data_IF_775892185774
#
_entry.id   IF_775892185774
#
_cell.length_a   1.000
_cell.length_b   1.000
_cell.length_c   1.000
_cell.angle_alpha   90.00
_cell.angle_beta   90.00
_cell.angle_gamma   90.00
#
_symmetry.space_group_name_H-M   'P 1'
#
loop_
_entity.id
_entity.type
_entity.pdbx_description
1 polymer ?
#
# COMPACT_ATOMS: atom_id res chain seq x y z
N UNK A 1 -28.98 -4.52 -18.70
CA UNK A 1 -27.83 -3.43 -18.10
C UNK A 1 -27.97 -2.48 -18.98
N UNK A 2 -28.04 -1.20 -18.71
CA UNK A 2 -28.24 0.08 -19.03
C UNK A 2 -26.80 -0.28 -19.82
N UNK A 3 -26.12 0.70 -21.31
CA UNK A 3 -25.32 0.29 -22.17
C UNK A 3 -24.25 1.29 -21.21
N UNK A 4 -23.93 1.99 -20.44
CA UNK A 4 -23.30 2.62 -19.31
C UNK A 4 -22.59 1.79 -18.18
N UNK A 5 -23.31 1.55 -17.79
CA UNK A 5 -22.83 0.15 -16.88
C UNK A 5 -22.58 -1.15 -17.40
N UNK A 6 -21.90 -1.10 -18.38
CA UNK A 6 -21.23 -2.28 -19.61
C UNK A 6 -20.27 -1.64 -19.55
N UNK A 7 -20.07 -0.58 -19.96
CA UNK A 7 -18.99 0.36 -20.21
C UNK A 7 -18.67 0.65 -19.29
N UNK A 8 -18.71 0.82 -17.91
CA UNK A 8 -18.02 1.36 -17.01
C UNK A 8 -17.67 -0.34 -15.92
N UNK A 9 -18.15 -1.40 -16.49
CA UNK A 9 -17.25 -2.34 -16.14
C UNK A 9 -16.08 -2.67 -16.96
N UNK A 10 -16.62 -2.37 -17.67
CA UNK A 10 -15.57 -3.14 -19.10
C UNK A 10 -14.13 -2.13 -19.32
N UNK A 11 -14.08 -1.38 -18.43
CA UNK A 11 -13.00 -0.03 -18.95
C UNK A 11 -12.66 -0.38 -16.59
N UNK A 12 -13.34 -0.72 -16.56
CA UNK A 12 -12.54 -1.14 -14.77
C UNK A 12 -11.99 -2.16 -14.82
N UNK A 13 -12.69 -3.36 -15.24
CA UNK A 13 -11.37 -4.64 -15.69
C UNK A 13 -10.09 -4.02 -16.85
N UNK A 14 -10.38 -3.29 -17.97
CA UNK A 14 -9.16 -3.23 -18.67
C UNK A 14 -7.88 -2.29 -17.54
N UNK A 15 -8.63 -1.64 -17.02
CA UNK A 15 -7.55 -1.01 -15.94
C UNK A 15 -6.85 -1.88 -15.13
N UNK A 16 -8.08 -2.40 -14.40
CA UNK A 16 -7.28 -3.30 -13.73
C UNK A 16 -5.73 -4.08 -14.03
N UNK A 17 -6.35 -4.74 -15.28
CA UNK A 17 -5.37 -5.55 -15.79
C UNK A 17 -4.27 -5.29 -16.54
N UNK A 18 -4.63 -4.03 -16.95
CA UNK A 18 -3.16 -3.11 -17.75
C UNK A 18 -2.27 -2.81 -16.12
N UNK A 19 -3.05 -2.38 -15.02
CA UNK A 19 -2.15 -2.41 -13.77
C UNK A 19 -1.39 -3.16 -13.16
N UNK A 20 -2.11 -4.46 -13.15
CA UNK A 20 -1.85 -5.43 -12.32
C UNK A 20 -0.31 -6.08 -13.28
N UNK A 21 -0.87 -6.17 -15.25
CA UNK A 21 0.07 -6.15 -15.88
C UNK A 21 1.51 -5.84 -16.11
N UNK A 22 1.28 -4.39 -15.25
CA UNK A 22 2.86 -3.22 -15.66
C UNK A 22 3.23 -3.74 -14.16
N UNK A 23 2.58 -4.11 -13.00
CA UNK A 23 3.30 -4.39 -12.02
C UNK A 23 3.93 -5.55 -11.56
N UNK A 24 3.60 -6.91 -12.71
CA UNK A 24 4.48 -8.05 -13.15
C UNK A 24 5.34 -7.95 -13.80
N UNK A 25 5.59 -7.31 -14.55
CA UNK A 25 6.65 -6.44 -15.63
C UNK A 25 7.75 -6.25 -15.07
N UNK A 26 7.70 -4.98 -13.79
CA UNK A 26 8.51 -4.77 -12.98
C UNK A 26 8.79 -5.22 -12.15
N UNK A 27 7.96 -6.34 -11.16
CA UNK A 27 8.73 -7.21 -10.12
C UNK A 27 9.72 -8.39 -11.55
N UNK A 28 9.24 -8.80 -12.65
CA UNK A 28 10.05 -9.63 -13.26
C UNK A 28 11.04 -8.98 -13.21
N UNK A 29 10.95 -7.49 -13.82
CA UNK A 29 12.52 -6.84 -13.82
C UNK A 29 13.07 -7.02 -12.67
N UNK A 30 12.55 -6.42 -11.67
CA UNK A 30 13.51 -6.50 -10.46
C UNK A 30 14.18 -7.28 -9.67
N UNK A 31 13.47 -8.54 -9.59
CA UNK A 31 13.99 -9.71 -9.85
C UNK A 31 15.13 -9.89 -10.88
N UNK A 32 15.01 -10.28 -11.65
CA UNK A 32 16.27 -10.52 -12.69
C UNK A 32 17.40 -9.39 -12.56
N UNK A 33 17.23 -8.05 -11.63
CA UNK A 33 18.40 -7.75 -11.27
C UNK A 33 18.97 -8.07 -9.76
N UNK A 34 17.75 -8.40 -9.15
CA UNK A 34 18.30 -8.68 -7.95
C UNK A 34 19.30 -10.30 -8.15
N UNK A 35 18.92 -11.13 -9.19
CA UNK A 35 19.84 -12.38 -9.60
C UNK A 35 20.90 -11.73 -10.12
N UNK A 36 21.03 -10.86 -10.94
CA UNK A 36 22.79 -10.63 -11.30
C UNK A 36 23.61 -9.98 -10.10
N UNK A 37 23.14 -9.83 -8.96
CA UNK A 37 24.22 -9.77 -8.01
C UNK A 37 24.80 -11.26 -7.32
N UNK A 38 26.24 -10.57 -6.80
CA UNK A 38 26.94 -11.81 -6.57
C UNK A 38 26.16 -12.54 -5.40
N UNK A 39 26.58 -14.27 -5.67
CA UNK A 39 25.89 -14.89 -5.07
C UNK A 39 26.67 -14.91 -3.81
N UNK A 40 26.50 -14.22 -2.69
CA UNK A 40 27.22 -14.28 -1.37
C UNK A 40 27.61 -15.82 -0.95
N UNK A 41 28.26 -16.32 -0.60
CA UNK A 41 28.88 -17.37 0.24
C UNK A 41 28.43 -17.48 1.28
N UNK A 42 27.07 -18.14 1.73
CA UNK A 42 26.49 -18.41 2.66
C UNK A 42 26.98 -18.85 4.07
N UNK A 43 27.72 -19.16 4.78
CA UNK A 43 27.70 -19.94 5.85
C UNK A 43 26.86 -19.40 7.51
N UNK A 44 26.10 -20.80 7.21
CA UNK A 44 26.09 -20.87 8.68
C UNK A 44 25.18 -20.49 9.97
N UNK A 45 24.27 -19.71 9.14
CA UNK A 45 23.84 -18.94 10.38
C UNK A 45 22.07 -18.09 9.71
N UNK A 46 20.94 -19.01 9.13
CA UNK A 46 20.15 -19.33 8.98
C UNK A 46 19.04 -18.53 9.90
N UNK A 47 19.54 -19.41 11.13
CA UNK A 47 18.49 -19.51 12.21
C UNK A 47 18.97 -17.92 12.85
N UNK A 48 20.15 -17.72 13.40
CA UNK A 48 20.48 -16.27 13.17
C UNK A 48 20.22 -15.15 12.84
N UNK A 49 19.85 -15.01 11.13
CA UNK A 49 19.14 -13.87 10.58
C UNK A 49 18.20 -14.20 10.59
N UNK A 50 17.33 -14.92 11.21
CA UNK A 50 15.61 -14.95 10.97
C UNK A 50 15.22 -14.77 12.22
N UNK A 51 16.24 -14.66 13.08
CA UNK A 51 16.07 -14.12 14.65
C UNK A 51 16.72 -12.96 14.55
N UNK A 52 17.90 -11.86 13.51
CA UNK A 52 17.31 -10.73 13.54
C UNK A 52 16.49 -9.79 12.85
N UNK A 53 15.71 -10.85 11.49
CA UNK A 53 14.83 -9.91 10.96
C UNK A 53 13.70 -9.79 11.96
N UNK A 54 13.70 -11.52 12.98
CA UNK A 54 12.62 -10.83 13.74
C UNK A 54 12.79 -9.40 14.65
N UNK A 55 13.86 -9.77 14.99
CA UNK A 55 14.09 -8.80 16.18
C UNK A 55 14.37 -7.20 15.38
N UNK A 56 15.02 -7.21 14.14
CA UNK A 56 14.98 -5.95 13.86
C UNK A 56 13.18 -5.27 12.77
N UNK A 57 12.99 -5.92 12.37
CA UNK A 57 12.15 -6.19 10.89
C UNK A 57 10.91 -5.91 11.92
N UNK A 58 10.24 -6.83 12.44
CA UNK A 58 9.14 -7.32 13.17
C UNK A 58 9.36 -6.52 14.26
N UNK A 59 10.54 -5.87 15.26
CA UNK A 59 10.49 -5.87 16.72
C UNK A 59 10.97 -4.44 16.43
N UNK A 60 10.83 -3.94 15.17
CA UNK A 60 11.60 -2.46 14.99
C UNK A 60 12.71 -1.62 15.91
N UNK A 61 13.25 -2.54 16.80
CA UNK A 61 14.41 -1.95 17.70
C UNK A 61 14.83 -1.03 17.19
N UNK A 62 15.50 -0.66 15.94
CA UNK A 62 16.35 0.55 15.52
C UNK A 62 15.38 1.55 15.62
N UNK A 63 13.89 1.63 14.73
CA UNK A 63 13.09 2.69 14.79
C UNK A 63 12.78 2.90 15.79
N UNK A 64 12.56 2.26 16.59
CA UNK A 64 11.93 2.97 18.23
C UNK A 64 13.04 3.84 19.58
N UNK A 65 13.87 3.40 19.05
CA UNK A 65 15.16 3.88 19.75
C UNK A 65 15.25 5.50 19.70
N UNK A 66 14.34 5.82 18.49
CA UNK A 66 14.25 7.42 18.32
C UNK A 66 12.62 7.41 18.21
N UNK A 67 12.26 7.80 19.57
CA UNK A 67 10.46 7.61 19.57
C UNK A 67 9.60 8.70 18.69
N UNK A 68 10.39 10.30 18.00
CA UNK A 68 10.35 11.17 17.09
C UNK A 68 10.35 10.27 15.90
N UNK A 69 11.15 9.45 15.09
CA UNK A 69 11.26 8.90 13.75
C UNK A 69 10.21 7.39 13.95
N UNK A 70 10.29 6.59 14.92
CA UNK A 70 9.28 5.39 15.58
C UNK A 70 7.82 5.70 15.36
N UNK A 71 7.45 7.15 15.98
CA UNK A 71 5.74 7.35 15.89
C UNK A 71 5.42 7.79 14.38
N UNK A 72 6.16 8.60 13.58
CA UNK A 72 6.18 8.85 12.31
C UNK A 72 5.64 7.57 11.30
N UNK A 73 7.18 7.08 11.41
CA UNK A 73 6.79 5.75 10.73
C UNK A 73 5.40 4.72 10.89
N UNK A 74 5.05 4.72 12.11
CA UNK A 74 3.98 3.98 12.51
C UNK A 74 2.82 4.83 11.27
N UNK A 75 2.73 6.13 11.83
CA UNK A 75 1.55 6.85 11.77
C UNK A 75 1.54 6.89 9.97
N UNK A 76 2.57 6.73 9.46
CA UNK A 76 2.68 6.75 7.58
C UNK A 76 2.53 5.55 7.32
N UNK A 77 2.59 4.50 7.61
CA UNK A 77 2.27 3.07 7.84
C UNK A 77 1.07 2.69 7.94
N UNK A 78 0.11 2.88 8.97
CA UNK A 78 -1.40 2.66 8.86
C UNK A 78 -1.84 3.48 8.31
N UNK A 79 -1.38 4.91 7.80
CA UNK A 79 -2.24 6.14 6.85
C UNK A 79 -2.15 4.81 5.54
N UNK A 80 -1.17 5.07 5.06
CA UNK A 80 -0.79 3.91 4.10
C UNK A 80 -2.00 2.92 3.88
N UNK A 81 -1.49 2.16 4.85
CA UNK A 81 -2.75 0.62 4.92
C UNK A 81 -4.25 1.45 4.29
N UNK A 82 -4.62 2.18 5.31
CA UNK A 82 -5.62 2.40 5.21
C UNK A 82 -6.36 3.35 3.44
N UNK A 83 -5.43 3.91 2.76
CA UNK A 83 -5.52 4.21 1.63
C UNK A 83 -5.55 3.34 0.69
N UNK A 84 -4.75 2.00 0.82
CA UNK A 84 -4.68 0.73 0.10
C UNK A 84 -5.98 0.22 0.12
N UNK A 85 -6.73 0.02 1.36
CA UNK A 85 -7.59 -0.50 1.59
C UNK A 85 -9.02 0.67 1.03
N UNK A 86 -8.73 1.73 0.62
CA UNK A 86 -9.63 2.82 -0.25
C UNK A 86 -9.54 2.35 -1.35
N UNK A 87 -8.41 2.23 -1.92
CA UNK A 87 -8.13 1.86 -3.46
C UNK A 87 -8.63 0.33 -3.65
N UNK A 88 -8.90 -0.45 -2.97
CA UNK A 88 -9.49 -1.96 -3.18
C UNK A 88 -11.29 -1.04 -2.77
N UNK A 89 -11.81 -1.13 -2.25
CA UNK A 89 -12.88 -0.38 -2.06
C UNK A 89 -13.46 0.50 -3.40
N UNK A 90 -12.75 1.01 -3.68
CA UNK A 90 -13.03 1.79 -5.08
C UNK A 90 -13.12 1.06 -6.58
N UNK A 91 -12.01 -0.13 -6.72
CA UNK A 91 -12.08 -1.21 -7.34
C UNK A 91 -13.38 -1.82 -7.75
N UNK A 92 -13.78 -1.93 -6.02
CA UNK A 92 -15.07 -3.04 -5.77
C UNK A 92 -16.17 -2.18 -5.96
N UNK A 93 -16.25 -0.88 -6.14
CA UNK A 93 -17.57 -0.12 -6.39
C UNK A 93 -17.35 -0.39 -7.99
N UNK A 94 -16.19 0.18 -8.49
CA UNK A 94 -16.36 -0.11 -10.38
C UNK A 94 -17.10 -1.17 -10.57
N UNK A 95 -16.62 -2.78 -10.49
CA UNK A 95 -17.26 -3.99 -10.68
C UNK A 95 -18.71 -4.21 -10.76
N UNK A 96 -19.30 -3.27 -9.27
CA UNK A 96 -20.68 -3.52 -8.95
C UNK A 96 -21.39 -2.58 -8.13
N UNK A 97 -21.63 -1.46 -8.85
CA UNK A 97 -22.31 -0.10 -8.47
C UNK A 97 -23.05 -0.27 -7.76
N UNK A 98 -22.98 0.36 -6.50
CA UNK A 98 -24.07 -0.11 -5.36
C UNK A 98 -23.82 -1.28 -4.28
N UNK A 99 -22.78 -1.65 -4.59
CA UNK A 99 -21.82 -2.40 -3.24
C UNK A 99 -20.87 -2.21 -2.93
N UNK A 100 -20.57 -1.84 -1.66
CA UNK A 100 -19.53 -1.89 -0.57
C UNK A 100 -19.05 -2.87 0.23
N UNK A 101 -17.53 -2.92 0.26
CA UNK A 101 -16.73 -3.48 1.09
C UNK A 101 -17.70 -4.23 2.24
N UNK A 102 -18.21 -5.40 2.46
CA UNK A 102 -18.78 -6.12 3.70
C UNK A 102 -18.11 -5.74 4.59
N UNK A 103 -17.89 -4.33 5.32
CA UNK A 103 -17.48 -3.86 6.84
C UNK A 103 -18.60 -3.69 7.60
N UNK A 104 -19.80 -3.82 7.05
CA UNK A 104 -20.76 -3.55 7.97
C UNK A 104 -21.08 -2.41 8.60
N UNK A 105 -21.31 -2.24 9.93
CA UNK A 105 -21.33 -1.12 10.64
C UNK A 105 -20.11 -0.36 10.54
N UNK A 106 -18.98 -0.95 9.81
CA UNK A 106 -17.49 -0.39 10.08
C UNK A 106 -17.55 0.39 8.92
N UNK A 107 -17.82 0.15 8.24
CA UNK A 107 -17.95 1.21 6.67
C UNK A 107 -18.34 2.79 6.47
N UNK A 108 -19.10 3.52 7.27
CA UNK A 108 -19.12 4.49 7.50
C UNK A 108 -18.14 5.20 8.50
N UNK A 109 -17.61 4.55 9.65
CA UNK A 109 -16.43 5.34 10.03
C UNK A 109 -15.18 4.93 8.87
N UNK A 110 -14.70 3.99 8.27
CA UNK A 110 -14.07 3.92 7.41
C UNK A 110 -13.96 4.83 6.10
N UNK A 111 -15.11 5.53 6.02
CA UNK A 111 -14.97 6.42 4.75
C UNK A 111 -14.99 7.53 5.38
N UNK A 112 -15.23 7.88 6.44
CA UNK A 112 -15.01 8.97 7.21
C UNK A 112 -13.37 9.09 7.28
N UNK A 113 -12.89 8.43 7.88
CA UNK A 113 -11.16 8.04 8.10
C UNK A 113 -11.16 8.69 6.59
N UNK A 114 -11.03 7.82 5.73
CA UNK A 114 -10.54 8.08 4.57
C UNK A 114 -10.93 9.74 3.84
N UNK A 115 -11.91 10.14 4.04
CA UNK A 115 -12.16 11.33 3.78
C UNK A 115 -11.00 12.78 4.66
N UNK A 116 -10.97 12.02 5.35
CA UNK A 116 -9.79 12.97 6.56
C UNK A 116 -8.31 12.75 6.04
N UNK A 117 -7.91 11.48 5.59
CA UNK A 117 -6.70 11.27 5.01
C UNK A 117 -6.42 11.89 3.76
N UNK A 118 -7.65 12.31 3.00
CA UNK A 118 -7.41 12.75 1.61
C UNK A 118 -7.29 14.01 1.63
N UNK A 119 -8.05 14.89 3.05
CA UNK A 119 -8.36 16.14 3.38
C UNK A 119 -6.75 16.63 3.59
N UNK A 120 -6.28 15.16 4.86
CA UNK A 120 -4.97 15.94 5.32
C UNK A 120 -4.00 15.83 3.74
N UNK A 121 -3.99 14.82 3.05
CA UNK A 121 -2.99 14.47 1.87
C UNK A 121 -2.86 15.73 0.75
N UNK A 122 -3.60 16.24 0.70
CA UNK A 122 -4.08 16.85 -0.48
C UNK A 122 -4.21 18.40 0.06
N UNK A 123 -4.38 18.66 1.49
CA UNK A 123 -4.46 19.87 2.75
C UNK A 123 -2.90 19.85 2.48
N UNK A 124 -2.38 19.09 2.69
CA UNK A 124 -0.40 19.54 2.85
C UNK A 124 0.29 19.40 1.71
N UNK A 125 -0.24 18.83 0.83
CA UNK A 125 0.07 18.72 -0.41
C UNK A 125 -0.06 20.41 -1.42
N UNK A 126 -0.85 20.74 -0.65
CA UNK A 126 -1.80 22.58 -1.50
C UNK A 126 -0.93 23.45 -0.45
N UNK A 127 -0.19 22.95 0.69
CA UNK A 127 -0.02 24.03 2.14
C UNK A 127 1.43 23.50 1.34
N UNK A 128 2.08 23.31 1.25
CA UNK A 128 3.67 23.14 0.70
C UNK A 128 4.28 22.47 1.93
N UNK A 129 3.68 22.07 2.86
CA UNK A 129 3.97 21.56 4.17
C UNK A 129 4.65 20.33 4.25
N UNK A 130 4.19 19.58 3.35
CA UNK A 130 5.32 18.32 3.33
C UNK A 130 6.61 18.65 2.46
N UNK A 131 7.96 18.94 3.18
CA UNK A 131 9.03 18.65 2.82
C UNK A 131 8.78 17.83 1.59
N UNK A 132 9.55 18.42 0.31
CA UNK A 132 9.92 17.60 -0.85
C UNK A 132 10.47 16.15 0.25
N UNK A 133 9.67 15.39 -0.71
CA UNK A 133 10.06 13.78 -0.47
C UNK A 133 11.59 13.49 -1.13
N UNK A 134 12.62 13.77 0.13
CA UNK A 134 13.92 13.13 -0.47
C UNK A 134 13.72 11.36 -0.57
#
# INVERSE_FOLDING_TARGET
>A
MSPLLIANIVLTVVVVLYAVGLFFYLLKTRYKYVQLGKKVEFDESVKERLRYIMVNVFGQNKLLKDPKSGLIHVMFFYGFLMVQLGAIDLIWKGLAPGSHLPLGIFYGVFTFFQELVVLYDFGSGCLGILPPLC
#
